data_IF_582121089165
#
_entry.id   IF_582121089165
#
_cell.length_a   1.000
_cell.length_b   1.000
_cell.length_c   1.000
_cell.angle_alpha   90.00
_cell.angle_beta   90.00
_cell.angle_gamma   90.00
#
_symmetry.space_group_name_H-M   'P 1'
#
loop_
_entity.id
_entity.type
_entity.pdbx_description
1 polymer ?
#
# COMPACT_ATOMS: atom_id res chain seq x y z
N UNK A 1 41.79 19.66 -65.63
CA UNK A 1 41.36 18.47 -65.15
C UNK A 1 40.05 18.82 -63.84
N UNK A 2 38.54 18.42 -64.43
CA UNK A 2 37.68 18.87 -63.70
C UNK A 2 37.39 18.23 -62.04
N UNK A 3 37.03 19.04 -61.24
CA UNK A 3 36.17 18.49 -60.02
C UNK A 3 35.43 19.26 -59.39
N UNK A 4 34.41 18.72 -59.95
CA UNK A 4 32.58 19.76 -59.42
C UNK A 4 32.54 19.35 -57.63
N UNK A 5 32.49 20.25 -57.04
CA UNK A 5 31.93 20.26 -55.53
C UNK A 5 30.28 20.56 -56.04
N UNK A 6 29.41 19.31 -56.54
CA UNK A 6 28.18 19.87 -56.08
C UNK A 6 27.39 19.98 -54.68
N UNK A 7 26.80 20.90 -54.41
CA UNK A 7 25.61 21.25 -53.50
C UNK A 7 25.20 19.37 -52.78
N UNK A 8 24.83 19.53 -51.86
CA UNK A 8 23.38 19.13 -51.44
C UNK A 8 23.46 19.48 -49.60
N UNK A 9 22.23 20.11 -49.58
CA UNK A 9 21.32 20.79 -48.70
C UNK A 9 20.58 19.41 -48.00
N UNK A 10 20.20 19.17 -46.50
CA UNK A 10 19.43 18.89 -46.05
C UNK A 10 19.19 19.73 -44.81
N UNK A 11 18.31 20.38 -44.68
CA UNK A 11 17.44 20.25 -42.73
C UNK A 11 16.11 20.03 -43.54
N UNK A 12 15.27 19.89 -42.41
CA UNK A 12 15.09 20.02 -41.15
C UNK A 12 13.77 19.15 -40.89
N UNK A 13 14.03 18.68 -39.37
CA UNK A 13 12.49 18.34 -38.56
C UNK A 13 11.22 17.87 -39.51
N UNK A 14 10.68 16.69 -38.95
CA UNK A 14 9.51 16.26 -39.35
C UNK A 14 9.06 14.67 -38.82
N UNK A 15 8.14 13.91 -38.08
CA UNK A 15 8.12 13.18 -38.05
C UNK A 15 7.51 12.93 -36.12
N UNK A 16 6.09 14.01 -36.11
CA UNK A 16 5.32 13.69 -35.17
C UNK A 16 3.82 12.28 -35.71
N UNK A 17 4.63 11.18 -35.73
CA UNK A 17 3.59 10.07 -35.20
C UNK A 17 2.24 9.91 -34.54
N UNK A 18 1.24 11.16 -34.70
CA UNK A 18 0.33 10.64 -34.56
C UNK A 18 -0.35 9.17 -34.49
N UNK A 19 -0.55 8.75 -33.39
CA UNK A 19 -1.46 7.29 -33.49
C UNK A 19 -2.83 7.60 -33.36
N UNK A 20 -3.80 7.42 -33.77
CA UNK A 20 -4.99 7.30 -34.32
C UNK A 20 -5.74 6.77 -32.79
N UNK A 21 -6.79 7.87 -32.79
CA UNK A 21 -8.01 8.06 -31.51
C UNK A 21 -8.35 6.94 -31.69
N UNK A 22 -7.89 5.90 -30.72
CA UNK A 22 -9.22 4.39 -31.11
C UNK A 22 -10.78 5.15 -30.29
N UNK A 23 -11.39 5.38 -31.59
CA UNK A 23 -13.06 5.54 -30.91
C UNK A 23 -13.63 4.25 -30.48
N UNK A 24 -13.76 4.08 -29.08
CA UNK A 24 -14.69 2.93 -28.67
C UNK A 24 -15.93 3.37 -28.19
N UNK A 25 -16.38 3.52 -29.01
CA UNK A 25 -18.31 3.30 -28.75
C UNK A 25 -18.26 2.18 -28.71
N UNK A 26 -18.65 1.83 -27.39
CA UNK A 26 -19.21 1.04 -26.80
C UNK A 26 -19.76 0.96 -25.78
N UNK A 27 -21.12 1.16 -25.91
CA UNK A 27 -21.95 1.00 -24.89
C UNK A 27 -22.25 0.13 -23.93
N UNK A 28 -22.03 0.16 -22.64
CA UNK A 28 -22.16 -0.74 -21.54
C UNK A 28 -23.54 -0.01 -20.64
N UNK A 29 -24.62 -0.74 -20.54
CA UNK A 29 -25.52 -0.71 -19.52
C UNK A 29 -25.13 -0.63 -18.23
N UNK A 30 -25.53 0.70 -17.85
CA UNK A 30 -25.72 1.25 -16.22
C UNK A 30 -26.82 0.30 -15.94
N UNK A 31 -26.13 -0.61 -15.17
CA UNK A 31 -27.05 -1.96 -14.01
C UNK A 31 -27.08 -0.99 -12.54
N UNK A 32 -28.06 -0.22 -12.89
CA UNK A 32 -28.05 0.09 -11.38
C UNK A 32 -29.02 -0.52 -10.56
N UNK A 33 -28.12 -1.09 -8.96
CA UNK A 33 -28.93 -1.92 -8.61
C UNK A 33 -28.12 -3.11 -8.14
N UNK A 34 -27.76 -3.36 -6.83
CA UNK A 34 -27.28 -4.67 -6.08
C UNK A 34 -27.13 -3.90 -4.63
N UNK A 35 -27.48 -4.94 -3.75
CA UNK A 35 -28.57 -4.80 -2.48
C UNK A 35 -27.22 -3.90 -1.22
N UNK A 36 -27.81 -2.80 -0.89
CA UNK A 36 -27.40 -2.50 0.41
C UNK A 36 -27.26 -3.73 1.46
N UNK A 37 -26.23 -4.35 1.87
CA UNK A 37 -26.64 -4.76 3.09
C UNK A 37 -26.24 -4.21 4.27
N UNK A 38 -27.91 -3.30 4.55
CA UNK A 38 -27.57 -3.24 6.23
C UNK A 38 -27.54 -4.54 7.12
N UNK A 39 -25.98 -4.42 7.29
CA UNK A 39 -25.89 -5.14 8.66
C UNK A 39 -26.22 -4.46 9.77
N UNK A 40 -27.42 -4.94 10.72
CA UNK A 40 -28.06 -4.29 11.51
C UNK A 40 -27.12 -4.67 12.85
N UNK A 41 -26.46 -3.78 13.34
CA UNK A 41 -26.30 -3.92 14.70
C UNK A 41 -27.19 -3.87 15.50
N UNK A 42 -27.29 -5.16 16.11
CA UNK A 42 -27.98 -6.00 17.27
C UNK A 42 -27.13 -4.67 18.43
N UNK A 43 -28.08 -3.63 18.64
CA UNK A 43 -27.77 -3.01 20.47
C UNK A 43 -28.37 -4.01 20.86
N UNK A 44 -27.58 -4.45 22.11
CA UNK A 44 -28.24 -5.30 22.65
C UNK A 44 -29.24 -4.60 24.07
N UNK A 45 -30.37 -5.76 24.30
CA UNK A 45 -31.30 -4.99 25.60
C UNK A 45 -30.47 -4.33 26.34
N UNK A 46 -30.88 -3.39 27.56
CA UNK A 46 -30.35 -2.70 28.41
C UNK A 46 -31.17 -3.93 29.76
N UNK A 47 -30.71 -4.45 30.13
CA UNK A 47 -30.70 -5.34 31.40
C UNK A 47 -29.93 -6.92 31.95
N UNK A 48 -28.94 -6.97 31.32
CA UNK A 48 -28.05 -8.46 31.92
C UNK A 48 -27.06 -7.36 33.27
N UNK A 49 -27.70 -7.72 34.17
CA UNK A 49 -26.95 -7.39 35.62
C UNK A 49 -25.79 -8.22 35.79
N UNK A 50 -24.81 -7.46 35.68
CA UNK A 50 -23.55 -7.74 36.60
C UNK A 50 -23.68 -8.50 37.29
N UNK A 51 -23.16 -9.51 37.45
CA UNK A 51 -22.72 -10.75 38.70
C UNK A 51 -21.76 -10.19 39.37
N UNK A 52 -21.77 -10.16 40.99
CA UNK A 52 -21.82 -9.48 42.23
C UNK A 52 -19.72 -10.14 42.11
N UNK A 53 -19.02 -9.00 42.61
CA UNK A 53 -17.37 -9.33 42.53
C UNK A 53 -17.36 -9.78 44.12
N UNK A 54 -17.66 -10.77 44.44
CA UNK A 54 -17.92 -11.16 45.74
C UNK A 54 -17.96 -12.42 46.61
N UNK A 55 -16.98 -13.65 45.67
CA UNK A 55 -16.49 -14.61 46.04
C UNK A 55 -15.21 -15.16 46.01
N UNK A 56 -14.40 -14.49 47.19
CA UNK A 56 -12.63 -14.55 47.21
C UNK A 56 -12.49 -16.23 47.16
N UNK A 57 -12.17 -17.00 46.16
CA UNK A 57 -11.81 -17.88 46.20
C UNK A 57 -10.16 -18.15 46.20
N UNK A 58 -9.44 -18.34 47.08
CA UNK A 58 -8.35 -18.13 48.23
C UNK A 58 -7.57 -19.00 47.09
N UNK A 59 -6.71 -18.28 45.95
CA UNK A 59 -5.37 -18.52 45.40
C UNK A 59 -4.20 -19.16 46.28
N UNK A 60 -3.96 -20.61 46.25
CA UNK A 60 -2.43 -21.16 46.71
C UNK A 60 -1.59 -20.06 46.52
N UNK A 61 -0.93 -19.66 47.62
CA UNK A 61 0.49 -18.68 47.19
C UNK A 61 1.31 -19.61 46.88
N UNK A 62 1.36 -19.62 45.45
CA UNK A 62 2.45 -20.07 44.77
C UNK A 62 3.35 -19.04 45.17
N UNK A 63 4.54 -19.82 45.44
CA UNK A 63 5.93 -18.94 45.79
C UNK A 63 6.58 -18.62 44.47
N UNK A 64 6.83 -17.56 44.03
CA UNK A 64 7.55 -17.25 43.08
C UNK A 64 8.74 -17.79 42.58
N UNK A 65 8.74 -18.50 41.23
CA UNK A 65 10.02 -19.45 40.80
C UNK A 65 11.16 -18.36 41.63
N UNK A 66 12.29 -19.05 41.78
CA UNK A 66 13.72 -18.06 41.81
C UNK A 66 13.98 -17.21 40.75
N UNK A 67 14.00 -15.85 40.71
CA UNK A 67 14.45 -15.41 39.55
C UNK A 67 15.71 -16.00 39.04
N UNK A 68 15.27 -16.95 37.68
CA UNK A 68 16.68 -17.30 36.95
C UNK A 68 17.23 -16.42 36.58
N UNK A 69 18.30 -15.69 36.57
CA UNK A 69 19.23 -14.64 35.71
C UNK A 69 19.51 -15.45 34.30
N UNK A 70 19.00 -14.95 33.10
CA UNK A 70 19.29 -15.38 32.09
C UNK A 70 20.42 -15.40 31.64
N UNK A 71 20.91 -16.71 31.93
CA UNK A 71 22.19 -16.82 31.30
C UNK A 71 22.01 -16.91 29.68
N UNK A 72 23.17 -16.11 29.91
CA UNK A 72 24.48 -15.12 28.12
C UNK A 72 24.16 -16.32 27.57
N UNK A 73 23.56 -17.43 27.66
CA UNK A 73 23.43 -18.59 26.44
C UNK A 73 21.76 -18.60 25.68
N UNK A 74 20.62 -17.77 26.46
CA UNK A 74 19.92 -17.59 25.03
C UNK A 74 20.19 -16.65 24.65
N UNK A 75 21.04 -16.88 23.41
CA UNK A 75 21.32 -16.20 22.40
C UNK A 75 19.46 -15.56 21.82
N UNK A 76 19.85 -14.93 21.88
CA UNK A 76 18.85 -13.98 20.81
C UNK A 76 19.28 -14.00 19.49
N UNK A 77 18.99 -15.16 18.78
CA UNK A 77 19.40 -16.10 17.44
C UNK A 77 18.97 -14.59 16.37
N UNK A 78 19.69 -13.42 16.60
CA UNK A 78 19.60 -12.59 15.82
C UNK A 78 19.23 -13.09 14.41
N UNK A 79 18.29 -13.23 13.93
CA UNK A 79 17.79 -13.31 12.78
C UNK A 79 18.61 -12.66 11.75
N UNK A 80 19.24 -13.33 11.00
CA UNK A 80 20.04 -12.44 9.67
C UNK A 80 18.96 -11.33 9.26
N UNK A 81 19.25 -10.23 9.84
CA UNK A 81 18.79 -8.81 9.15
C UNK A 81 19.62 -8.80 8.43
N UNK A 82 19.49 -8.86 7.39
CA UNK A 82 19.59 -7.98 6.05
C UNK A 82 20.56 -6.83 6.12
N UNK A 83 21.77 -6.18 6.11
CA UNK A 83 22.73 -5.21 6.01
C UNK A 83 21.89 -4.37 5.16
N UNK A 84 21.52 -3.22 5.43
CA UNK A 84 21.34 -1.83 5.70
C UNK A 84 20.46 -1.73 5.22
N UNK A 85 18.88 -2.12 5.31
CA UNK A 85 18.35 -1.05 5.74
C UNK A 85 18.36 0.06 6.53
N UNK A 86 18.19 1.28 6.58
CA UNK A 86 18.73 2.37 7.36
C UNK A 86 17.54 2.81 8.07
N UNK A 87 16.40 1.78 8.40
CA UNK A 87 15.25 1.91 9.27
C UNK A 87 14.77 3.35 8.90
N UNK A 88 14.98 4.41 8.47
CA UNK A 88 13.78 5.60 8.29
C UNK A 88 12.81 5.25 8.06
N UNK A 89 11.98 4.36 7.18
CA UNK A 89 11.16 4.63 6.95
C UNK A 89 10.31 2.88 6.88
N UNK A 90 8.74 3.23 7.11
CA UNK A 90 8.39 1.52 7.83
C UNK A 90 9.11 0.83 7.04
N UNK A 91 8.93 -0.56 6.92
CA UNK A 91 8.80 -1.91 6.29
C UNK A 91 7.47 -2.09 5.99
N UNK A 92 7.33 -2.78 4.70
CA UNK A 92 6.07 -3.31 4.55
C UNK A 92 5.68 -4.75 5.60
N UNK A 93 4.62 -5.05 5.95
CA UNK A 93 4.37 -6.09 6.37
C UNK A 93 4.09 -7.01 5.34
N UNK A 94 4.76 -8.60 5.75
CA UNK A 94 3.86 -9.52 5.01
C UNK A 94 2.68 -9.46 4.50
N UNK A 95 2.13 -10.01 3.27
CA UNK A 95 0.82 -10.46 2.89
C UNK A 95 0.46 -10.98 3.88
N UNK A 96 -1.14 -10.86 4.30
CA UNK A 96 -1.52 -11.93 5.32
C UNK A 96 -2.76 -12.98 4.41
N UNK A 97 -2.76 -13.65 4.74
CA UNK A 97 -3.75 -14.58 4.32
C UNK A 97 -5.17 -13.60 3.70
N UNK A 98 -5.56 -14.07 2.67
CA UNK A 98 -7.09 -13.37 2.34
C UNK A 98 -6.91 -11.82 2.59
N UNK A 99 -5.66 -10.82 1.89
CA UNK A 99 -5.45 -9.70 2.14
C UNK A 99 -6.35 -8.61 1.38
N UNK A 100 -7.06 -7.68 0.91
CA UNK A 100 -7.50 -7.01 0.10
C UNK A 100 -6.77 -6.71 -1.10
N UNK A 101 -7.24 -7.07 -2.42
CA UNK A 101 -6.81 -6.66 -3.57
C UNK A 101 -7.13 -4.99 -3.88
N UNK A 102 -6.06 -4.40 -4.33
CA UNK A 102 -6.00 -3.14 -4.74
C UNK A 102 -6.41 -3.35 -6.10
N UNK A 103 -7.06 -2.19 -7.02
CA UNK A 103 -7.28 -2.15 -8.26
C UNK A 103 -5.62 -1.23 -8.25
N UNK A 104 -5.40 -1.61 -9.58
CA UNK A 104 -4.24 -0.75 -9.95
C UNK A 104 -4.40 -0.31 -11.30
N UNK A 105 -4.07 1.20 -11.64
CA UNK A 105 -4.02 1.89 -12.76
C UNK A 105 -2.75 2.50 -12.98
N UNK A 106 -2.44 2.51 -13.94
CA UNK A 106 -0.76 2.60 -14.72
C UNK A 106 -0.72 4.79 -14.22
N UNK A 107 -1.01 5.68 -14.68
CA UNK A 107 -1.52 7.00 -14.29
C UNK A 107 -2.04 7.46 -13.01
N UNK A 108 -1.81 8.25 -12.22
CA UNK A 108 -2.15 9.17 -11.63
C UNK A 108 -3.23 10.13 -11.79
N UNK A 109 -4.02 10.19 -10.41
CA UNK A 109 -5.34 11.05 -10.93
C UNK A 109 -5.04 12.75 -11.63
N UNK A 110 -3.59 12.72 -11.59
CA UNK A 110 -3.13 14.10 -11.77
C UNK A 110 -2.09 14.46 -11.00
N UNK A 111 -1.19 15.94 -11.09
CA UNK A 111 -0.32 16.23 -10.56
C UNK A 111 -0.31 15.59 -8.55
N UNK A 112 0.78 15.64 -8.21
CA UNK A 112 0.83 15.12 -6.68
C UNK A 112 1.79 15.22 -6.20
N UNK A 113 1.52 15.06 -4.66
CA UNK A 113 2.80 15.22 -3.85
C UNK A 113 2.74 14.02 -2.85
N UNK A 114 4.02 13.18 -2.74
CA UNK A 114 4.24 12.07 -1.77
C UNK A 114 4.08 12.82 0.00
N UNK A 115 2.93 12.09 0.54
CA UNK A 115 2.72 12.41 2.16
C UNK A 115 3.54 11.12 3.42
N UNK A 116 3.92 10.22 2.67
CA UNK A 116 4.38 8.70 3.05
C UNK A 116 5.15 7.87 2.44
N UNK A 117 5.48 6.78 2.92
CA UNK A 117 6.29 5.90 1.88
C UNK A 117 7.14 4.56 2.68
N UNK A 118 6.91 3.34 2.27
CA UNK A 118 8.06 2.55 3.06
C UNK A 118 9.20 2.30 2.72
N UNK A 119 9.89 1.94 3.59
CA UNK A 119 11.75 1.14 3.48
C UNK A 119 11.82 0.93 2.04
N UNK A 120 13.49 1.15 1.27
CA UNK A 120 13.23 1.27 0.19
C UNK A 120 14.43 -0.16 -0.27
N UNK A 121 14.55 -0.80 0.93
CA UNK A 121 15.21 -2.13 0.85
C UNK A 121 14.60 -3.14 0.29
N UNK A 122 13.39 -3.05 -0.12
CA UNK A 122 12.79 -3.78 -1.35
C UNK A 122 12.21 -3.50 -2.56
N UNK A 123 12.21 -4.96 -3.07
CA UNK A 123 12.03 -4.05 -4.71
C UNK A 123 11.02 -3.46 -5.43
N UNK A 124 10.07 -3.59 -4.09
CA UNK A 124 8.65 -2.76 -4.38
C UNK A 124 8.84 -1.64 -3.15
N UNK A 125 8.21 -0.27 -3.41
CA UNK A 125 8.25 0.65 -2.68
C UNK A 125 6.68 1.20 -2.70
N UNK A 126 5.96 1.69 -1.93
CA UNK A 126 5.25 2.26 -2.28
C UNK A 126 5.17 3.27 -1.08
N UNK A 127 3.63 4.47 -1.81
CA UNK A 127 4.05 5.84 -1.41
C UNK A 127 2.22 5.94 -1.13
N UNK A 128 1.94 6.69 0.05
CA UNK A 128 0.56 7.45 -0.08
C UNK A 128 1.20 8.79 -0.81
N UNK A 129 0.23 9.02 -1.78
CA UNK A 129 0.38 10.61 -2.16
C UNK A 129 -1.20 11.21 -2.43
N UNK A 130 -1.33 12.51 -2.20
CA UNK A 130 -2.09 13.42 -2.58
C UNK A 130 -2.43 14.30 -4.04
N UNK A 131 -3.36 14.38 -4.49
CA UNK A 131 -3.60 14.54 -6.03
C UNK A 131 -4.83 15.37 -5.84
N UNK A 132 -4.99 16.87 -5.65
CA UNK A 132 -5.94 17.78 -5.71
C UNK A 132 -6.63 17.78 -4.84
N UNK A 133 -6.60 16.80 -3.97
CA UNK A 133 -8.18 16.62 -2.86
C UNK A 133 -8.44 15.53 -2.26
N UNK A 134 -7.93 13.94 -3.96
CA UNK A 134 -8.01 13.13 -3.53
C UNK A 134 -6.53 12.32 -2.99
N UNK A 135 -6.76 10.95 -2.66
CA UNK A 135 -5.37 10.31 -2.13
C UNK A 135 -5.59 8.72 -2.66
N UNK A 136 -4.12 8.85 -3.17
CA UNK A 136 -3.96 7.38 -3.67
C UNK A 136 -2.82 6.46 -3.56
N UNK A 137 -2.74 5.27 -3.42
CA UNK A 137 -1.60 5.11 -2.90
C UNK A 137 -1.23 4.11 -4.36
N UNK A 138 0.47 4.91 -4.46
CA UNK A 138 1.53 4.34 -5.85
C UNK A 138 2.16 3.31 -5.39
N UNK A 139 2.54 2.73 -6.37
CA UNK A 139 3.51 0.97 -5.92
C UNK A 139 4.12 1.97 -6.94
N UNK A 140 5.49 0.96 -6.64
CA UNK A 140 6.99 1.29 -7.45
C UNK A 140 7.85 0.23 -7.40
N UNK A 141 7.79 -0.95 -8.37
CA UNK A 141 8.54 -1.69 -9.06
C UNK A 141 9.78 -1.07 -9.33
N UNK A 142 11.05 -1.44 -8.15
CA UNK A 142 12.44 -0.78 -8.72
C UNK A 142 13.21 -1.25 -9.35
N UNK A 143 13.49 -0.72 -10.34
CA UNK A 143 13.99 -1.47 -11.40
C UNK A 143 14.76 -0.07 -12.60
N UNK A 144 15.05 -0.87 -14.03
CA UNK A 144 15.77 0.41 -14.84
C UNK A 144 15.03 -0.04 -15.97
N UNK A 145 14.19 0.92 -16.33
CA UNK A 145 13.48 1.91 -15.41
C UNK A 145 12.41 1.40 -14.39
N UNK A 146 12.12 2.17 -13.48
CA UNK A 146 11.08 2.48 -12.48
C UNK A 146 9.86 2.10 -12.83
N UNK A 147 8.82 1.25 -12.58
CA UNK A 147 7.54 1.48 -13.60
C UNK A 147 6.35 0.98 -11.74
N UNK A 148 5.56 1.77 -12.13
CA UNK A 148 4.82 2.33 -11.19
C UNK A 148 3.34 2.24 -11.38
N UNK A 149 2.13 2.49 -10.66
CA UNK A 149 0.69 1.96 -10.49
C UNK A 149 -0.07 2.79 -9.46
N UNK A 150 -1.30 3.49 -9.73
CA UNK A 150 -1.85 4.01 -8.63
C UNK A 150 -2.96 3.08 -8.25
N UNK A 151 -3.63 3.04 -7.15
CA UNK A 151 -4.63 2.94 -6.65
C UNK A 151 -5.41 3.70 -5.72
N UNK A 152 -6.82 3.67 -6.13
CA UNK A 152 -7.73 4.37 -5.29
C UNK A 152 -7.96 5.76 -5.71
N UNK A 153 -8.74 6.67 -5.06
CA UNK A 153 -9.20 8.31 -5.52
C UNK A 153 -10.01 8.23 -4.41
N UNK A 154 -9.42 7.93 -2.84
CA UNK A 154 -10.48 7.98 -1.50
C UNK A 154 -10.34 9.57 -1.32
N UNK A 155 -10.82 9.57 -0.54
CA UNK A 155 -10.64 11.01 0.53
C UNK A 155 -9.12 10.35 1.28
N UNK A 156 -8.77 11.65 2.26
CA UNK A 156 -8.15 11.53 3.20
C UNK A 156 -7.88 10.01 4.40
N UNK A 157 -9.33 10.10 4.90
CA UNK A 157 -9.21 9.10 6.00
C UNK A 157 -9.53 7.34 5.56
N UNK A 158 -10.36 7.55 4.33
CA UNK A 158 -10.26 6.29 3.52
C UNK A 158 -9.26 5.28 2.92
N UNK A 159 -7.97 6.99 2.47
CA UNK A 159 -6.62 6.62 1.88
C UNK A 159 -5.71 6.25 3.25
N UNK A 160 -5.61 6.56 4.27
CA UNK A 160 -4.97 6.25 5.69
C UNK A 160 -5.21 4.74 5.78
N UNK A 161 -6.42 4.26 6.22
CA UNK A 161 -7.41 3.12 6.01
C UNK A 161 -6.54 1.90 5.39
N UNK A 162 -6.25 2.54 4.03
CA UNK A 162 -5.99 1.64 3.08
C UNK A 162 -4.10 1.75 3.09
N UNK A 163 -3.77 2.80 3.66
CA UNK A 163 -2.52 2.84 3.77
C UNK A 163 -2.05 1.91 4.83
N UNK A 164 -2.85 1.81 6.07
CA UNK A 164 -2.17 1.17 7.27
C UNK A 164 -2.49 -0.35 6.90
N UNK A 165 -3.92 -0.95 6.19
CA UNK A 165 -3.91 -2.06 5.80
C UNK A 165 -2.42 -2.57 4.72
N UNK A 166 -1.92 -2.02 4.05
CA UNK A 166 -0.75 -2.01 3.15
C UNK A 166 0.38 -2.33 4.04
N UNK A 167 0.30 -1.88 5.30
CA UNK A 167 1.86 -1.77 5.69
C UNK A 167 1.58 -3.32 6.86
N UNK A 168 0.34 -3.40 7.29
CA UNK A 168 0.15 -4.42 8.21
C UNK A 168 -0.25 -5.81 7.11
N UNK A 169 -0.27 -5.95 6.14
CA UNK A 169 -0.19 -6.95 5.46
C UNK A 169 -1.49 -7.45 5.03
N UNK A 170 -2.21 -5.96 5.40
CA UNK A 170 -3.90 -6.65 4.65
C UNK A 170 -4.07 -6.18 3.95
N UNK A 171 -3.87 -5.72 2.55
CA UNK A 171 -3.85 -5.02 1.78
C UNK A 171 -2.88 -5.25 0.49
N UNK A 172 -2.78 -5.62 -0.86
CA UNK A 172 -1.74 -5.80 -1.97
C UNK A 172 -2.30 -5.24 -2.85
#
# INVERSE_FOLDING_TARGET
>A
MAGDHSHEATAPYGGERLLPAASWTGAVEQRVGGPRLHRAFQVPPPGASAPNPGEAGGRPRTTPAPYQKPTHADHFQEDPMDPECPGLAIHLGLPLRGCERLIWQPQPSGRYRVLDYTCSCRAVVYELVSCGGAYQIRKIIQGRPPKSWYAGRWNHQEAQGWWQRLLTGLAR
#
